data_IF_593180273603
#
_entry.id   IF_593180273603
#
_cell.length_a   1.000
_cell.length_b   1.000
_cell.length_c   1.000
_cell.angle_alpha   90.00
_cell.angle_beta   90.00
_cell.angle_gamma   90.00
#
_symmetry.space_group_name_H-M   'P 1'
#
loop_
_entity.id
_entity.type
_entity.pdbx_description
1 polymer ?
#
# COMPACT_ATOMS: atom_id res chain seq x y z
N UNK A 1 -5.90 12.20 -3.42
CA UNK A 1 -5.60 10.53 -3.94
C UNK A 1 -7.36 9.39 -4.05
N UNK A 2 -7.56 8.60 -4.45
CA UNK A 2 -8.64 7.78 -4.37
C UNK A 2 -7.75 7.04 -3.21
N UNK A 3 -9.07 5.86 -2.89
CA UNK A 3 -8.58 4.81 -1.63
C UNK A 3 -8.10 3.56 -2.57
N UNK A 4 -7.35 3.11 -1.78
CA UNK A 4 -6.81 1.30 -2.54
C UNK A 4 -8.34 0.64 -1.98
N UNK A 5 -8.79 0.02 -3.40
CA UNK A 5 -9.58 -1.06 -2.91
C UNK A 5 -9.32 -2.18 -2.76
N UNK A 6 -9.39 -3.45 -1.45
CA UNK A 6 -8.81 -4.29 -1.21
C UNK A 6 -9.15 -5.49 -2.12
N UNK A 7 -10.21 -5.55 -2.73
CA UNK A 7 -11.19 -6.68 -3.51
C UNK A 7 -10.29 -6.07 -5.16
N UNK A 8 -9.61 -5.30 -5.34
CA UNK A 8 -9.10 -4.73 -7.03
C UNK A 8 -8.38 -5.85 -7.69
N UNK A 9 -8.12 -5.99 -8.60
CA UNK A 9 -6.63 -6.76 -9.09
C UNK A 9 -5.68 -6.61 -9.03
N UNK A 10 -4.73 -7.08 -9.52
CA UNK A 10 -2.90 -6.60 -8.99
C UNK A 10 -2.89 -5.35 -10.12
N UNK A 11 -3.30 -5.44 -11.03
CA UNK A 11 -2.87 -3.95 -12.05
C UNK A 11 -3.70 -3.17 -11.38
N UNK A 12 -4.75 -3.00 -10.55
CA UNK A 12 -5.33 -1.91 -10.12
C UNK A 12 -4.38 -1.17 -8.93
N UNK A 13 -3.53 -2.18 -8.16
CA UNK A 13 -2.63 -2.11 -7.15
C UNK A 13 -1.62 -1.18 -7.78
N UNK A 14 -1.17 -2.19 -8.59
CA UNK A 14 0.31 -1.38 -9.44
C UNK A 14 -0.41 0.05 -10.40
N UNK A 15 -1.69 0.49 -10.29
CA UNK A 15 -1.88 1.74 -10.70
C UNK A 15 -1.98 3.02 -9.75
N UNK A 16 -2.25 2.34 -9.06
CA UNK A 16 -2.47 2.81 -7.67
C UNK A 16 -1.00 3.45 -6.89
N UNK A 17 0.15 2.50 -7.21
CA UNK A 17 1.34 2.72 -6.33
C UNK A 17 2.08 3.90 -7.06
N UNK A 18 1.69 3.36 -8.63
CA UNK A 18 2.65 4.60 -9.54
C UNK A 18 1.76 5.91 -9.37
N UNK A 19 0.80 6.50 -9.12
CA UNK A 19 0.03 7.81 -9.12
C UNK A 19 0.55 8.03 -7.29
N UNK A 20 0.65 7.13 -7.06
CA UNK A 20 1.34 7.57 -5.26
C UNK A 20 2.72 8.65 -4.97
N UNK A 21 3.72 7.26 -6.01
CA UNK A 21 4.93 7.41 -6.59
C UNK A 21 4.92 9.22 -7.03
N UNK A 22 4.30 9.22 -8.29
CA UNK A 22 4.22 10.83 -9.13
C UNK A 22 4.05 11.48 -7.98
N UNK A 23 2.63 11.56 -6.90
CA UNK A 23 2.41 12.35 -6.64
C UNK A 23 3.72 12.39 -5.28
N UNK A 24 4.09 11.79 -4.71
CA UNK A 24 5.31 11.82 -3.52
C UNK A 24 6.21 12.52 -4.35
N UNK A 25 6.56 12.74 -5.44
CA UNK A 25 8.09 13.00 -5.96
C UNK A 25 7.53 14.58 -6.16
N UNK A 26 6.06 15.38 -6.30
CA UNK A 26 5.74 16.53 -6.20
C UNK A 26 6.16 17.03 -4.86
N UNK A 27 6.42 16.19 -3.85
CA UNK A 27 6.34 16.70 -2.70
C UNK A 27 8.06 16.73 -2.12
N UNK A 28 8.70 18.16 -2.59
CA UNK A 28 10.58 18.18 -2.60
C UNK A 28 11.10 17.80 -1.49
N UNK A 29 10.21 18.31 -0.29
CA UNK A 29 10.99 18.00 1.28
C UNK A 29 9.91 16.50 1.80
N UNK A 30 9.47 15.50 1.43
CA UNK A 30 8.94 14.77 2.18
C UNK A 30 10.16 13.61 2.56
N UNK A 31 10.84 13.55 3.77
CA UNK A 31 11.62 12.60 4.09
C UNK A 31 10.66 11.24 4.22
N UNK A 32 11.48 10.49 4.23
CA UNK A 32 10.79 8.83 4.17
C UNK A 32 9.90 8.72 5.02
N UNK A 33 9.74 9.05 6.25
CA UNK A 33 8.92 9.01 7.39
C UNK A 33 7.39 9.90 6.81
N UNK A 34 7.60 11.14 6.24
CA UNK A 34 6.49 11.68 5.74
C UNK A 34 5.97 11.28 4.53
N UNK A 35 6.36 10.32 3.82
CA UNK A 35 5.94 9.37 2.75
C UNK A 35 5.33 8.35 3.17
N UNK A 36 5.80 7.42 4.24
CA UNK A 36 5.41 6.52 5.01
C UNK A 36 3.80 7.08 5.58
N UNK A 37 3.97 8.63 6.13
CA UNK A 37 2.73 8.57 6.80
C UNK A 37 1.15 8.96 5.82
N UNK A 38 1.91 9.70 4.69
CA UNK A 38 1.01 10.02 3.54
C UNK A 38 0.19 8.65 2.89
N UNK A 39 1.20 7.97 2.78
CA UNK A 39 0.84 7.04 2.22
C UNK A 39 -0.49 6.19 3.18
N UNK A 40 -0.19 5.46 4.34
CA UNK A 40 -1.17 5.12 5.30
C UNK A 40 -2.00 6.11 5.64
N UNK A 41 -2.17 7.37 5.59
CA UNK A 41 -3.42 7.93 4.98
C UNK A 41 -4.40 8.07 3.98
N UNK A 42 -3.50 8.02 2.98
CA UNK A 42 -4.26 7.76 1.68
C UNK A 42 -4.56 6.89 1.33
N UNK A 43 -4.52 5.01 1.68
CA UNK A 43 -4.80 3.95 0.97
C UNK A 43 -6.38 3.67 1.85
N UNK A 44 -6.65 4.31 2.70
CA UNK A 44 -7.96 3.77 3.38
C UNK A 44 -8.34 3.00 4.38
N UNK A 45 -9.06 3.34 5.30
CA UNK A 45 -9.03 2.14 6.73
C UNK A 45 -9.33 0.72 6.40
N UNK A 46 -9.67 -0.05 5.46
CA UNK A 46 -9.48 -1.34 4.73
C UNK A 46 -8.36 -1.68 4.75
N UNK A 47 -7.74 -1.38 3.61
CA UNK A 47 -6.72 -1.56 3.53
C UNK A 47 -5.36 -1.45 4.37
N UNK A 48 -5.46 -0.27 5.27
CA UNK A 48 -4.57 0.27 6.52
C UNK A 48 -4.94 -1.11 7.24
N UNK A 49 -6.17 -1.72 7.80
CA UNK A 49 -6.07 -2.79 8.76
C UNK A 49 -5.76 -4.06 8.34
N UNK A 50 -5.84 -4.01 6.36
CA UNK A 50 -5.14 -5.34 6.30
C UNK A 50 -3.73 -5.19 6.08
N UNK A 51 -2.92 -4.11 6.05
CA UNK A 51 -1.33 -3.77 6.61
C UNK A 51 -1.15 -3.88 7.98
N UNK A 52 -1.57 -3.54 8.91
CA UNK A 52 -1.64 -3.97 10.27
C UNK A 52 -1.30 -5.30 10.92
N UNK A 53 -2.78 -6.26 9.58
CA UNK A 53 -2.26 -7.80 10.27
C UNK A 53 -1.03 -8.56 9.10
N UNK A 54 -0.59 -7.64 8.43
CA UNK A 54 0.17 -8.36 7.84
C UNK A 54 1.61 -8.17 7.92
N UNK A 55 1.69 -6.92 8.88
CA UNK A 55 2.61 -6.34 9.26
C UNK A 55 3.11 -6.61 10.26
N UNK A 56 2.58 -7.47 11.01
CA UNK A 56 2.63 -7.88 12.40
C UNK A 56 4.29 -8.75 12.60
N UNK A 57 4.68 -8.35 13.82
CA UNK A 57 4.24 -8.10 15.16
C UNK A 57 4.74 -6.49 14.75
N UNK A 58 5.60 -5.80 13.75
CA UNK A 58 5.41 -4.65 13.77
C UNK A 58 4.45 -3.65 13.80
N UNK A 59 4.48 -1.74 13.92
CA UNK A 59 3.66 -1.36 12.97
C UNK A 59 3.56 -1.02 12.26
N UNK A 60 2.84 -0.80 10.99
CA UNK A 60 2.94 -0.27 9.60
C UNK A 60 3.72 0.97 9.61
N UNK A 61 3.90 2.34 10.08
CA UNK A 61 4.22 3.26 10.29
C UNK A 61 6.27 3.14 10.61
N UNK A 62 6.36 1.98 11.06
CA UNK A 62 7.78 1.64 11.62
C UNK A 62 8.57 0.86 10.34
N UNK A 63 7.33 0.10 9.26
CA UNK A 63 8.30 -0.51 7.78
C UNK A 63 8.38 0.39 6.91
N UNK A 64 9.52 0.85 5.99
CA UNK A 64 9.54 1.22 4.80
C UNK A 64 8.74 1.16 4.09
N UNK A 65 8.23 2.05 3.42
CA UNK A 65 7.34 2.36 1.75
C UNK A 65 7.46 0.78 0.85
N UNK A 66 8.80 1.03 0.48
CA UNK A 66 8.83 -0.29 -0.38
C UNK A 66 8.21 -2.15 0.29
N UNK A 67 8.79 -2.04 1.47
CA UNK A 67 8.25 -3.30 2.51
C UNK A 67 6.40 -3.34 2.58
N UNK A 68 5.88 -2.23 3.02
CA UNK A 68 4.21 -2.01 2.89
C UNK A 68 3.99 -1.76 1.20
N UNK A 69 4.75 -1.53 0.41
CA UNK A 69 3.75 -1.95 -0.87
C UNK A 69 4.16 -3.23 -1.36
N UNK A 70 5.49 -3.89 -1.43
CA UNK A 70 5.69 -5.68 -1.48
C UNK A 70 4.27 -6.23 -0.69
N UNK A 71 3.86 -5.85 0.69
CA UNK A 71 3.28 -6.66 1.73
C UNK A 71 1.48 -6.43 0.57
N UNK A 72 1.48 -5.30 0.29
CA UNK A 72 -0.20 -5.37 -0.61
C UNK A 72 -0.17 -6.25 -1.34
N UNK A 73 0.93 -6.05 -2.92
CA UNK A 73 1.24 -7.02 -4.12
C UNK A 73 1.51 -8.28 -3.67
N UNK A 74 1.86 -8.77 -2.70
CA UNK A 74 1.87 -10.55 -2.17
C UNK A 74 0.42 -10.70 -2.18
N UNK A 75 -0.41 -10.13 -1.31
CA UNK A 75 -1.96 -10.42 -1.04
C UNK A 75 -2.67 -9.93 -2.01
N UNK A 76 -2.81 -9.61 -3.22
CA UNK A 76 -3.43 -9.39 -4.12
C UNK A 76 -3.34 -10.30 -4.99
N UNK A 77 -1.92 -10.99 -5.37
CA UNK A 77 -0.91 -12.19 -6.05
C UNK A 77 -1.54 -13.11 -5.30
N UNK A 78 -1.83 -13.25 -4.05
CA UNK A 78 -1.89 -14.72 -3.46
C UNK A 78 -3.82 -14.75 -3.91
N UNK A 79 -4.59 -13.68 -3.28
CA UNK A 79 -6.19 -14.06 -3.60
C UNK A 79 -6.39 -13.87 -5.04
N UNK A 80 -5.84 -13.49 -5.80
CA UNK A 80 -5.99 -13.73 -7.48
C UNK A 80 -5.84 -15.14 -7.54
N UNK A 81 -4.69 -16.17 -7.13
CA UNK A 81 -4.26 -16.84 -7.34
C UNK A 81 -5.55 -18.06 -6.73
N UNK A 82 -5.98 -18.03 -5.18
CA UNK A 82 -7.03 -18.41 -4.63
C UNK A 82 -8.12 -18.41 -5.51
N UNK A 83 -8.67 -17.61 -6.18
CA UNK A 83 -10.15 -17.14 -6.77
C UNK A 83 -10.12 -18.23 -8.16
N UNK A 84 -8.86 -18.32 -9.09
CA UNK A 84 -8.40 -19.57 -10.32
C UNK A 84 -8.34 -20.78 -10.11
N UNK A 85 -8.84 -21.73 -8.77
CA UNK A 85 -9.00 -22.84 -8.19
C UNK A 85 -10.05 -23.36 -8.26
#
# INVERSE_FOLDING_TARGET
MEKLDIHSTSEAFEDYFERFEIWSMTKEDAEDVNIVAHFLTFIGKEAYSLLKTLAMPEKPISLPYTTLKELLLDYVNYTNFECGK
#
